data_IF_418080295851
#
_entry.id   IF_418080295851
#
_cell.length_a   1.000
_cell.length_b   1.000
_cell.length_c   1.000
_cell.angle_alpha   90.00
_cell.angle_beta   90.00
_cell.angle_gamma   90.00
#
_symmetry.space_group_name_H-M   'P 1'
#
loop_
_entity.id
_entity.type
_entity.pdbx_description
1 polymer ?
#
# COMPACT_ATOMS: atom_id res chain seq x y z
N UNK A 1 47.73 -61.26 47.02
CA UNK A 1 47.08 -60.05 47.82
C UNK A 1 47.24 -58.68 47.64
N UNK A 2 46.22 -58.26 47.25
CA UNK A 2 46.22 -56.43 46.87
C UNK A 2 44.89 -56.01 47.06
N UNK A 3 45.02 -55.04 47.97
CA UNK A 3 43.37 -54.93 48.36
C UNK A 3 42.82 -53.71 47.63
N UNK A 4 41.16 -54.07 47.55
CA UNK A 4 40.04 -53.50 46.41
C UNK A 4 40.04 -51.85 47.19
N UNK A 5 40.30 -51.08 45.81
CA UNK A 5 40.37 -48.97 46.79
C UNK A 5 38.90 -49.35 46.06
N UNK A 6 38.01 -48.74 46.77
CA UNK A 6 36.68 -48.36 46.55
C UNK A 6 36.61 -46.69 45.80
N UNK A 7 36.08 -46.67 44.70
CA UNK A 7 35.77 -45.02 43.81
C UNK A 7 34.57 -44.95 44.32
N UNK A 8 34.26 -43.85 44.95
CA UNK A 8 33.21 -43.61 44.99
C UNK A 8 33.01 -42.33 43.91
N UNK A 9 31.95 -42.12 43.54
CA UNK A 9 31.14 -41.64 42.42
C UNK A 9 30.39 -40.34 43.08
N UNK A 10 31.04 -38.92 42.49
CA UNK A 10 30.43 -37.98 43.19
C UNK A 10 29.20 -37.67 42.01
N UNK A 11 28.32 -37.82 42.31
CA UNK A 11 26.98 -37.29 41.24
C UNK A 11 27.53 -35.82 41.81
N UNK A 12 27.39 -34.83 41.06
CA UNK A 12 27.26 -33.54 40.62
C UNK A 12 26.15 -33.41 40.12
N UNK A 13 24.86 -33.13 40.76
CA UNK A 13 23.19 -32.14 40.65
C UNK A 13 23.72 -31.00 39.86
N UNK A 14 23.73 -31.34 38.61
CA UNK A 14 23.73 -29.78 38.12
C UNK A 14 22.26 -28.96 38.47
N UNK A 15 21.90 -28.41 38.67
CA UNK A 15 20.31 -27.32 39.09
C UNK A 15 20.25 -26.53 37.95
N UNK A 16 19.87 -27.25 36.92
CA UNK A 16 19.21 -26.04 35.41
C UNK A 16 17.96 -25.09 36.30
N UNK A 17 18.85 -24.12 36.32
CA UNK A 17 18.13 -23.00 36.50
C UNK A 17 17.25 -22.44 35.22
N UNK A 18 16.12 -23.26 35.45
CA UNK A 18 15.02 -23.06 34.70
C UNK A 18 14.84 -21.76 34.65
N UNK A 19 15.03 -20.25 34.00
CA UNK A 19 14.65 -18.76 34.00
C UNK A 19 13.05 -19.19 33.39
N UNK A 20 12.73 -18.35 33.90
CA UNK A 20 10.79 -18.00 33.33
C UNK A 20 11.31 -17.97 31.60
N UNK A 21 10.56 -18.61 31.39
CA UNK A 21 10.15 -18.82 29.73
C UNK A 21 9.79 -17.19 29.20
N UNK A 22 10.50 -16.36 28.82
CA UNK A 22 9.28 -15.39 28.21
C UNK A 22 7.80 -16.11 27.44
N UNK A 23 6.83 -15.98 27.86
CA UNK A 23 5.41 -16.23 27.32
C UNK A 23 5.85 -15.27 25.94
N UNK A 24 5.32 -15.97 24.95
CA UNK A 24 4.94 -14.87 23.60
C UNK A 24 4.12 -14.09 23.71
N UNK A 25 3.05 -14.18 24.86
CA UNK A 25 2.01 -13.48 25.21
C UNK A 25 1.97 -12.31 25.87
N UNK A 26 3.40 -11.95 26.15
CA UNK A 26 3.93 -10.22 27.02
C UNK A 26 4.48 -9.58 25.42
N UNK A 27 4.19 -9.92 24.32
CA UNK A 27 4.60 -8.63 23.18
C UNK A 27 3.53 -8.02 23.48
N UNK A 28 3.91 -6.19 23.53
CA UNK A 28 2.57 -5.80 23.19
C UNK A 28 2.04 -5.37 21.96
N UNK A 29 1.23 -6.46 21.69
CA UNK A 29 0.31 -6.44 20.10
C UNK A 29 -0.93 -5.59 20.41
N UNK A 30 -0.47 -4.39 19.66
CA UNK A 30 -1.55 -3.72 19.63
C UNK A 30 -2.37 -4.17 18.19
N UNK A 31 -2.86 -5.01 18.88
CA UNK A 31 -4.25 -6.08 18.10
C UNK A 31 -5.09 -5.34 17.22
N UNK A 32 -5.08 -4.26 17.72
CA UNK A 32 -6.26 -3.25 16.93
C UNK A 32 -5.78 -2.07 16.30
N UNK A 33 -4.53 -1.50 16.32
CA UNK A 33 -3.68 -0.74 15.07
C UNK A 33 -3.91 -0.90 13.70
N UNK A 34 -4.44 -0.23 12.63
CA UNK A 34 -3.84 -0.93 11.67
C UNK A 34 -2.63 -0.44 10.92
N UNK A 35 -1.55 -1.46 10.30
CA UNK A 35 -0.39 -1.75 9.97
C UNK A 35 -0.44 -0.76 8.52
N UNK A 36 -1.62 -0.20 7.57
CA UNK A 36 -1.83 0.53 6.57
C UNK A 36 -2.07 1.59 6.55
N UNK A 37 -1.51 2.26 7.08
CA UNK A 37 -1.62 4.29 7.79
C UNK A 37 -2.39 4.54 6.33
N UNK A 38 -2.69 4.09 5.59
CA UNK A 38 -3.60 5.16 3.98
C UNK A 38 -5.19 4.57 4.23
N UNK A 39 -4.89 3.48 4.83
CA UNK A 39 -5.73 2.84 4.91
C UNK A 39 -6.76 3.63 6.36
N UNK A 40 -6.01 3.78 7.34
CA UNK A 40 -6.25 4.64 8.52
C UNK A 40 -6.77 6.00 8.57
N UNK A 41 -6.04 6.63 7.72
CA UNK A 41 -6.29 7.95 7.31
C UNK A 41 -7.58 8.04 6.34
N UNK A 42 -7.40 7.05 5.24
CA UNK A 42 -8.77 7.24 4.53
C UNK A 42 -10.18 7.33 5.46
N UNK A 43 -9.80 6.30 6.25
CA UNK A 43 -11.77 5.85 7.16
C UNK A 43 -11.89 6.98 7.73
N UNK A 44 -10.74 7.75 8.34
CA UNK A 44 -11.44 9.27 8.54
C UNK A 44 -11.16 10.73 7.65
N UNK A 45 -11.61 10.09 6.67
CA UNK A 45 -11.53 11.53 5.86
C UNK A 45 -10.41 11.99 5.47
N UNK A 46 -9.58 11.82 6.01
CA UNK A 46 -8.10 12.40 5.69
C UNK A 46 -7.37 12.44 4.55
N UNK A 47 -6.88 13.66 3.75
CA UNK A 47 -6.10 13.48 2.73
C UNK A 47 -4.81 12.40 2.84
N UNK A 48 -4.12 11.71 2.20
CA UNK A 48 -3.40 11.18 1.95
C UNK A 48 -2.40 11.70 0.77
N UNK A 49 -0.90 11.64 1.49
CA UNK A 49 0.26 12.19 0.79
C UNK A 49 1.58 11.28 0.17
N UNK A 50 2.01 11.31 -0.68
CA UNK A 50 2.97 10.82 -1.47
C UNK A 50 3.55 11.15 -2.60
N UNK A 51 5.05 10.17 -2.97
CA UNK A 51 5.59 10.56 -4.34
C UNK A 51 5.85 9.30 -4.91
N UNK A 52 5.52 9.77 -6.11
CA UNK A 52 6.74 8.33 -6.95
C UNK A 52 8.20 8.30 -7.07
N UNK A 53 8.92 6.69 -6.67
CA UNK A 53 9.81 6.64 -6.61
C UNK A 53 10.17 5.89 -7.70
N UNK A 54 11.51 6.12 -8.83
CA UNK A 54 11.65 5.54 -9.86
C UNK A 54 13.17 5.05 -9.59
N UNK A 55 13.68 5.47 -8.79
CA UNK A 55 15.03 5.23 -8.25
C UNK A 55 14.84 4.22 -6.72
N UNK A 56 14.69 2.96 -7.62
CA UNK A 56 14.74 1.89 -6.86
C UNK A 56 15.99 1.04 -5.85
N UNK A 57 16.62 2.04 -4.74
CA UNK A 57 18.07 1.71 -4.30
C UNK A 57 17.50 1.92 -2.73
N UNK A 58 18.34 1.18 -2.16
CA UNK A 58 18.31 0.87 -0.18
C UNK A 58 18.67 2.22 -0.01
N UNK A 59 19.80 3.72 -0.62
CA UNK A 59 19.51 4.09 -0.40
C UNK A 59 18.10 5.58 -0.33
N UNK A 60 17.38 5.46 -1.05
CA UNK A 60 16.49 5.84 -1.17
C UNK A 60 15.31 5.51 -0.16
N UNK A 61 15.57 4.22 -0.44
CA UNK A 61 14.74 3.23 0.59
C UNK A 61 14.99 3.92 1.67
N UNK A 62 15.67 4.05 2.51
CA UNK A 62 15.88 4.65 3.69
C UNK A 62 15.57 6.11 3.73
N UNK A 63 15.91 6.58 2.81
CA UNK A 63 15.31 8.08 2.76
C UNK A 63 13.72 8.12 3.06
N UNK A 64 13.37 7.41 2.20
CA UNK A 64 11.97 7.50 1.81
C UNK A 64 10.77 7.12 3.40
N UNK A 65 11.84 5.80 3.98
CA UNK A 65 10.86 5.35 5.08
C UNK A 65 11.24 6.78 6.61
N UNK A 66 11.83 7.13 5.85
CA UNK A 66 12.45 8.25 7.40
C UNK A 66 11.74 9.26 7.06
N UNK A 67 11.36 9.16 5.93
CA UNK A 67 10.28 11.06 5.63
C UNK A 67 9.06 11.18 6.27
N UNK A 68 8.57 12.08 5.86
CA UNK A 68 6.52 12.27 6.82
C UNK A 68 5.22 11.77 5.67
N UNK A 69 6.04 11.00 4.70
CA UNK A 69 5.38 10.76 3.24
C UNK A 69 3.98 9.51 3.91
N UNK A 70 2.85 9.77 3.57
CA UNK A 70 1.88 8.71 4.37
C UNK A 70 2.19 7.38 2.96
N UNK A 71 2.78 7.44 2.03
CA UNK A 71 3.17 6.68 0.95
C UNK A 71 3.93 6.39 0.10
N UNK A 72 4.20 5.59 -0.52
CA UNK A 72 5.22 5.98 -1.68
C UNK A 72 4.71 4.61 -2.30
N UNK A 73 4.27 5.45 -4.28
CA UNK A 73 4.29 4.36 -5.09
C UNK A 73 6.14 4.35 -5.90
N UNK A 74 6.20 2.92 -5.95
CA UNK A 74 7.61 2.26 -6.24
C UNK A 74 7.37 2.15 -7.71
N UNK A 75 7.86 2.73 -8.53
CA UNK A 75 7.51 2.48 -10.05
C UNK A 75 8.53 1.60 -10.76
N UNK A 76 7.57 0.06 -10.77
CA UNK A 76 8.28 -0.84 -11.58
C UNK A 76 7.75 -0.84 -13.16
N UNK A 77 6.79 0.44 -13.21
CA UNK A 77 6.32 0.30 -14.94
C UNK A 77 7.43 1.15 -15.99
N UNK A 78 7.87 1.70 -15.41
CA UNK A 78 8.65 3.37 -16.28
C UNK A 78 10.32 2.91 -15.41
N UNK A 79 10.25 1.82 -14.45
CA UNK A 79 11.72 1.80 -14.47
C UNK A 79 12.31 -0.01 -14.83
N UNK A 80 13.45 -0.18 -14.75
CA UNK A 80 13.45 -1.89 -14.85
C UNK A 80 12.82 -2.59 -13.97
N UNK A 81 11.87 -3.66 -14.40
CA UNK A 81 11.23 -4.45 -13.30
C UNK A 81 12.67 -5.21 -13.00
N UNK A 82 12.91 -4.95 -11.43
CA UNK A 82 13.71 -5.73 -10.95
C UNK A 82 12.97 -6.23 -8.85
N UNK A 83 12.77 -7.10 -9.01
CA UNK A 83 12.39 -7.21 -7.78
C UNK A 83 13.13 -7.59 -6.29
N UNK A 84 14.52 -7.96 -7.06
CA UNK A 84 15.85 -7.96 -5.98
C UNK A 84 15.64 -6.62 -5.26
N UNK A 85 15.64 -5.44 -6.29
CA UNK A 85 16.08 -4.27 -5.92
C UNK A 85 15.24 -3.72 -5.21
N UNK A 86 13.76 -4.23 -5.07
CA UNK A 86 12.61 -3.65 -4.81
C UNK A 86 12.69 -4.11 -3.08
N UNK A 87 13.41 -5.57 -2.75
CA UNK A 87 13.23 -6.10 -1.90
C UNK A 87 14.54 -5.56 -0.81
N UNK A 88 15.44 -5.24 -1.69
CA UNK A 88 16.56 -3.98 -0.80
C UNK A 88 16.16 -2.75 -0.43
N UNK A 89 15.19 -2.12 -1.14
CA UNK A 89 14.89 -1.14 -0.99
C UNK A 89 13.23 -0.90 -0.18
N UNK A 90 12.36 -2.08 0.28
CA UNK A 90 11.50 -2.33 1.43
C UNK A 90 12.41 -2.33 2.67
N UNK A 91 13.31 -3.57 2.41
CA UNK A 91 14.29 -3.60 4.01
C UNK A 91 14.84 -2.37 4.33
N UNK A 92 15.18 -1.84 3.65
CA UNK A 92 15.80 -0.08 4.12
C UNK A 92 14.64 0.78 4.54
N UNK A 93 13.25 0.69 4.05
CA UNK A 93 12.56 2.22 4.48
C UNK A 93 11.87 1.91 6.32
N UNK A 94 12.56 0.45 6.77
CA UNK A 94 12.51 0.06 8.12
C UNK A 94 13.03 0.38 9.06
N UNK A 95 12.64 1.67 10.09
CA UNK A 95 13.15 2.17 10.75
C UNK A 95 13.34 1.74 11.71
N UNK A 96 14.26 0.60 12.64
CA UNK A 96 13.27 0.01 13.61
C UNK A 96 13.51 1.16 14.71
N UNK A 97 14.34 2.38 15.20
CA UNK A 97 13.93 2.98 16.33
C UNK A 97 12.27 3.63 16.46
N UNK A 98 12.20 4.48 14.94
CA UNK A 98 10.89 4.36 15.03
C UNK A 98 9.90 3.41 15.52
N UNK A 99 10.16 2.19 14.99
CA UNK A 99 9.22 1.42 15.10
C UNK A 99 9.18 1.25 16.75
N UNK A 100 10.19 0.86 17.42
CA UNK A 100 10.11 1.06 18.99
C UNK A 100 9.73 2.49 19.52
N UNK A 101 9.58 3.57 18.86
CA UNK A 101 9.49 4.78 19.59
C UNK A 101 7.84 4.74 19.30
N UNK A 102 7.25 4.30 17.98
CA UNK A 102 5.55 4.40 18.08
C UNK A 102 4.76 3.32 18.92
N UNK A 103 5.92 1.92 19.42
CA UNK A 103 5.58 1.15 19.92
C UNK A 103 4.38 -0.09 18.99
N UNK A 104 4.38 -0.25 17.69
CA UNK A 104 3.42 -0.83 16.81
C UNK A 104 4.28 -0.85 15.60
N UNK A 105 3.36 -2.00 14.96
CA UNK A 105 4.46 -2.16 13.97
C UNK A 105 3.77 -1.56 12.35
N UNK A 106 2.98 -0.39 12.48
CA UNK A 106 2.59 0.23 10.96
C UNK A 106 3.99 0.85 11.02
N UNK A 107 3.87 0.54 9.22
CA UNK A 107 5.20 1.32 8.89
C UNK A 107 5.38 2.82 8.90
N UNK A 108 6.58 3.98 8.82
CA UNK A 108 5.96 5.55 8.58
C UNK A 108 5.54 5.75 7.66
N UNK A 109 5.94 4.62 6.11
CA UNK A 109 5.78 4.95 5.01
C UNK A 109 5.36 4.01 4.45
N UNK A 110 3.65 4.01 3.71
CA UNK A 110 3.65 2.80 2.81
C UNK A 110 3.87 2.36 2.02
N UNK A 111 4.33 1.21 1.48
CA UNK A 111 5.12 1.18 -0.03
C UNK A 111 3.86 0.18 -0.49
N UNK A 112 3.65 1.42 -2.08
CA UNK A 112 2.53 0.40 -2.99
C UNK A 112 3.70 0.79 -4.34
N UNK A 113 3.19 -0.49 -4.68
CA UNK A 113 4.21 -0.50 -6.29
C UNK A 113 3.10 -0.63 -7.81
N UNK A 114 3.45 0.35 -8.26
CA UNK A 114 2.94 0.28 -9.41
C UNK A 114 3.76 -0.56 -10.45
N UNK A 115 2.87 -1.36 -11.06
CA UNK A 115 3.35 -2.93 -11.40
C UNK A 115 3.30 -2.70 -12.77
N UNK A 116 4.35 -3.04 -13.50
CA UNK A 116 4.07 -3.29 -15.18
C UNK A 116 3.03 -3.57 -15.73
N UNK A 117 2.07 -2.79 -16.54
CA UNK A 117 1.44 -3.60 -17.59
C UNK A 117 0.68 -4.69 -17.32
N UNK A 118 0.02 -4.57 -15.87
CA UNK A 118 -1.48 -5.64 -15.58
C UNK A 118 -2.82 -5.76 -16.14
N UNK A 119 -3.04 -4.68 -16.17
CA UNK A 119 -4.26 -4.37 -16.77
C UNK A 119 -4.78 -5.12 -17.83
N UNK A 120 -4.74 -4.64 -18.95
CA UNK A 120 -5.70 -5.17 -20.52
C UNK A 120 -4.58 -5.83 -21.04
N UNK A 121 -3.33 -5.98 -20.68
CA UNK A 121 -1.98 -7.29 -20.85
C UNK A 121 -2.03 -8.28 -20.04
N UNK A 122 -2.63 -8.16 -18.89
CA UNK A 122 -3.07 -9.60 -17.77
C UNK A 122 -1.59 -9.90 -17.64
N UNK A 123 -0.47 -9.41 -17.35
CA UNK A 123 0.20 -10.15 -16.38
C UNK A 123 0.25 -9.76 -15.17
N UNK A 124 -0.76 -10.36 -14.38
CA UNK A 124 -0.91 -10.45 -13.15
C UNK A 124 -0.29 -11.36 -11.95
N UNK A 125 0.97 -12.24 -12.67
CA UNK A 125 1.78 -12.51 -12.27
C UNK A 125 2.99 -12.15 -11.45
N UNK A 126 2.85 -10.41 -11.88
CA UNK A 126 3.96 -9.51 -11.47
C UNK A 126 3.24 -8.85 -10.02
N UNK A 127 1.70 -9.14 -10.10
CA UNK A 127 0.99 -8.89 -8.61
C UNK A 127 1.77 -9.37 -7.41
N UNK A 128 1.72 -10.83 -8.07
CA UNK A 128 2.20 -11.93 -6.67
C UNK A 128 3.31 -11.84 -6.27
N UNK A 129 4.16 -11.44 -7.31
CA UNK A 129 5.32 -11.46 -7.13
C UNK A 129 6.26 -10.02 -6.05
N UNK A 130 5.41 -8.96 -6.45
CA UNK A 130 5.58 -7.59 -5.50
C UNK A 130 4.89 -8.01 -4.29
N UNK A 131 3.60 -8.69 -4.54
CA UNK A 131 3.10 -9.32 -2.68
C UNK A 131 4.03 -9.80 -1.99
N UNK A 132 4.26 -10.71 -2.57
CA UNK A 132 5.41 -11.62 -1.72
C UNK A 132 6.91 -10.88 -1.18
N UNK A 133 7.16 -9.78 -1.44
CA UNK A 133 8.03 -8.81 -0.75
C UNK A 133 7.49 -8.25 0.66
N UNK A 134 6.23 -7.89 0.67
CA UNK A 134 5.30 -7.23 1.89
C UNK A 134 5.26 -6.10 1.14
N UNK A 135 4.59 -5.95 0.19
CA UNK A 135 4.07 -4.29 -0.36
C UNK A 135 2.99 -4.42 0.50
N UNK A 136 2.56 -2.88 0.93
CA UNK A 136 0.91 -2.89 1.37
C UNK A 136 0.07 -2.80 0.60
N UNK A 137 0.54 -2.46 -0.85
CA UNK A 137 -0.68 -2.48 -1.97
C UNK A 137 0.35 -1.98 -3.60
N UNK A 138 -1.06 -2.49 -4.65
CA UNK A 138 -0.31 -2.27 -5.87
C UNK A 138 -1.30 -1.25 -6.44
N UNK A 139 -0.65 -0.73 -7.53
CA UNK A 139 -1.49 0.30 -8.05
C UNK A 139 -1.02 -0.35 -10.04
N UNK A 140 -2.34 -0.76 -10.33
CA UNK A 140 -2.65 -2.07 -11.33
C UNK A 140 -2.54 -0.74 -12.65
N UNK A 141 -1.97 -0.16 -13.44
CA UNK A 141 -2.24 0.23 -15.09
C UNK A 141 -2.72 0.13 -15.88
N UNK A 142 -3.31 0.46 -16.91
CA UNK A 142 -4.75 0.30 -18.26
C UNK A 142 -5.31 -0.61 -17.42
N UNK A 143 -6.14 -0.42 -16.86
CA UNK A 143 -7.33 -0.70 -16.07
C UNK A 143 -8.77 -0.41 -16.95
N UNK A 144 -9.14 -1.20 -18.59
CA UNK A 144 -9.71 -0.32 -19.35
C UNK A 144 -11.46 -0.53 -19.25
N UNK A 145 -11.77 -1.77 -18.54
CA UNK A 145 -12.66 -2.41 -18.18
C UNK A 145 -13.30 -3.10 -16.60
N UNK A 146 -14.30 -3.38 -16.40
CA UNK A 146 -15.03 -4.12 -15.04
C UNK A 146 -13.78 -5.42 -15.13
N UNK A 147 -13.67 -6.11 -16.20
CA UNK A 147 -12.97 -7.60 -16.48
C UNK A 147 -11.50 -7.01 -15.88
N UNK A 148 -10.66 -6.52 -15.90
CA UNK A 148 -9.38 -5.94 -16.13
C UNK A 148 -9.67 -5.76 -14.52
N UNK A 149 -10.44 -4.83 -13.83
CA UNK A 149 -10.64 -4.67 -12.32
C UNK A 149 -10.83 -5.70 -11.71
N UNK A 150 -11.77 -6.90 -11.89
CA UNK A 150 -11.79 -7.68 -11.26
C UNK A 150 -10.99 -8.77 -11.81
N UNK A 151 -10.08 -9.14 -12.58
CA UNK A 151 -8.73 -9.67 -12.41
C UNK A 151 -7.77 -8.91 -11.76
N UNK A 152 -7.89 -7.61 -11.49
CA UNK A 152 -6.99 -7.56 -10.33
C UNK A 152 -6.89 -7.55 -9.35
N UNK A 153 -8.39 -7.79 -8.95
CA UNK A 153 -8.84 -8.39 -7.37
C UNK A 153 -8.14 -9.34 -6.95
N UNK A 154 -9.00 -10.48 -8.24
CA UNK A 154 -8.72 -11.73 -7.89
C UNK A 154 -7.24 -12.46 -7.92
N UNK A 155 -6.09 -11.06 -7.95
CA UNK A 155 -4.81 -11.62 -8.25
C UNK A 155 -4.17 -11.17 -6.33
N UNK A 156 -4.27 -10.25 -6.68
CA UNK A 156 -4.22 -10.00 -4.57
C UNK A 156 -4.93 -10.70 -4.03
N UNK A 157 -5.60 -11.21 -3.83
CA UNK A 157 -6.49 -11.86 -2.96
C UNK A 157 -6.26 -13.36 -2.46
N UNK A 158 -5.91 -13.96 -1.50
CA UNK A 158 -5.73 -15.20 -1.42
C UNK A 158 -7.18 -16.32 -1.88
N UNK A 159 -7.05 -17.49 -1.84
CA UNK A 159 -8.44 -17.66 -1.81
C UNK A 159 -9.02 -17.66 -0.31
N UNK A 160 -10.15 -17.54 -0.66
CA UNK A 160 -11.12 -17.57 0.82
C UNK A 160 -11.36 -18.63 1.52
N UNK A 161 -11.82 -18.71 2.73
CA UNK A 161 -12.59 -19.56 3.60
C UNK A 161 -13.39 -19.56 2.87
N UNK A 162 -13.98 -21.04 3.24
CA UNK A 162 -15.72 -21.33 2.92
C UNK A 162 -16.47 -20.35 4.16
N UNK A 163 -17.44 -19.78 3.57
CA UNK A 163 -18.46 -19.83 4.67
C UNK A 163 -18.23 -18.32 4.76
N UNK A 164 -17.03 -17.53 4.70
CA UNK A 164 -17.33 -16.13 5.06
C UNK A 164 -17.97 -15.34 4.12
N UNK A 165 -18.38 -13.88 4.66
CA UNK A 165 -18.96 -12.92 3.84
C UNK A 165 -18.59 -12.62 2.77
N UNK A 166 -17.09 -12.29 2.92
CA UNK A 166 -16.33 -11.84 1.88
C UNK A 166 -15.78 -12.82 1.04
N UNK A 167 -16.59 -14.03 0.54
CA UNK A 167 -16.24 -14.93 -0.46
C UNK A 167 -15.52 -14.82 -1.90
N UNK A 168 -16.71 -13.50 -2.02
CA UNK A 168 -16.45 -13.54 -3.59
C UNK A 168 -16.05 -11.78 -3.68
N UNK A 169 -15.17 -11.34 -5.08
CA UNK A 169 -14.43 -12.21 -5.92
C UNK A 169 -13.74 -13.31 -5.42
N UNK A 170 -13.76 -14.11 -5.76
CA UNK A 170 -12.71 -15.49 -5.45
C UNK A 170 -10.92 -15.22 -5.90
N UNK A 171 -10.28 -15.38 -4.24
CA UNK A 171 -8.79 -14.79 -4.78
C UNK A 171 -8.11 -16.18 -5.58
N UNK A 172 -6.96 -15.46 -6.42
CA UNK A 172 -6.40 -16.53 -6.97
C UNK A 172 -5.15 -16.11 -6.70
N UNK A 173 -4.59 -15.60 -5.71
CA UNK A 173 -2.86 -15.73 -5.57
C UNK A 173 -2.94 -17.16 -4.64
N UNK A 174 -1.11 -17.21 -5.56
CA UNK A 174 -1.30 -18.37 -4.47
C UNK A 174 -0.27 -18.44 -3.27
N UNK A 175 -0.23 -19.27 -2.15
CA UNK A 175 0.38 -19.22 -1.02
C UNK A 175 1.61 -18.54 -1.13
N UNK A 176 2.21 -18.07 -0.55
CA UNK A 176 4.03 -17.44 -0.49
C UNK A 176 4.03 -16.89 0.41
N UNK A 177 3.61 -16.51 2.00
CA UNK A 177 3.54 -15.62 2.85
C UNK A 177 4.63 -15.92 3.78
N UNK A 178 5.65 -16.32 3.42
CA UNK A 178 6.62 -16.47 4.63
C UNK A 178 7.62 -15.04 5.18
N UNK A 179 7.75 -14.93 3.55
CA UNK A 179 9.11 -13.36 3.52
C UNK A 179 7.85 -12.28 4.22
N UNK A 180 6.89 -12.23 3.43
CA UNK A 180 6.04 -11.32 3.48
C UNK A 180 5.13 -10.87 4.97
N UNK A 181 4.92 -11.80 5.54
CA UNK A 181 4.48 -11.77 7.16
C UNK A 181 5.49 -11.56 8.25
N UNK A 182 7.12 -12.32 7.89
CA UNK A 182 8.32 -11.54 8.67
C UNK A 182 8.66 -10.17 8.43
N UNK A 183 8.43 -9.28 6.71
CA UNK A 183 8.19 -7.65 6.45
C UNK A 183 7.12 -7.13 7.45
N UNK A 184 5.96 -7.77 7.74
CA UNK A 184 4.99 -7.20 8.46
C UNK A 184 5.21 -7.11 9.99
N UNK A 185 6.05 -8.22 10.30
CA UNK A 185 6.26 -8.28 11.60
C UNK A 185 5.17 -9.10 12.35
N UNK A 186 4.95 -10.27 11.39
CA UNK A 186 3.40 -10.63 11.64
C UNK A 186 4.01 -12.55 11.66
N UNK A 187 3.11 -13.50 12.53
CA UNK A 187 3.25 -15.27 12.23
C UNK A 187 2.38 -14.98 10.31
N UNK A 188 2.82 -16.30 9.72
CA UNK A 188 2.19 -16.58 8.49
C UNK A 188 0.63 -16.49 8.65
N UNK A 189 0.29 -16.80 9.61
CA UNK A 189 -1.36 -17.21 9.92
C UNK A 189 -2.03 -15.04 9.90
N UNK A 190 -1.11 -14.56 10.81
CA UNK A 190 -2.11 -13.23 11.07
C UNK A 190 -1.75 -12.61 10.12
N UNK A 191 -0.45 -12.63 9.02
CA UNK A 191 -0.45 -12.56 7.47
C UNK A 191 -1.70 -12.76 6.77
N UNK A 192 -2.03 -13.86 6.63
CA UNK A 192 -3.24 -14.78 5.79
C UNK A 192 -4.25 -14.22 6.28
N UNK A 193 -4.56 -13.54 7.26
CA UNK A 193 -5.95 -13.21 7.94
C UNK A 193 -6.16 -11.41 7.92
N UNK A 194 -4.44 -11.00 7.71
CA UNK A 194 -4.92 -9.14 7.45
C UNK A 194 -3.92 -9.04 5.75
N UNK A 195 -3.89 -9.85 4.94
CA UNK A 195 -3.30 -10.06 3.36
C UNK A 195 -4.61 -9.58 2.11
N UNK A 196 -5.61 -9.28 2.64
CA UNK A 196 -6.70 -9.25 1.89
C UNK A 196 -6.75 -7.81 1.42
N UNK A 197 -7.87 -7.26 0.58
CA UNK A 197 -7.86 -6.03 -0.13
C UNK A 197 -9.02 -4.96 1.10
N UNK A 198 -8.61 -4.51 1.65
CA UNK A 198 -9.60 -3.39 1.96
C UNK A 198 -10.74 -2.25 0.85
N UNK A 199 -11.55 -2.23 0.49
CA UNK A 199 -12.54 -2.05 1.85
C UNK A 199 -13.50 -4.08 2.00
N UNK A 200 -12.83 -4.29 0.84
CA UNK A 200 -13.77 -6.07 0.71
C UNK A 200 -14.02 -6.59 1.98
N UNK A 201 -12.41 -6.54 2.48
CA UNK A 201 -12.07 -7.11 4.19
C UNK A 201 -12.05 -5.36 4.65
N UNK A 202 -13.23 -5.41 5.64
CA UNK A 202 -12.31 -4.44 6.51
C UNK A 202 -11.32 -4.71 7.50
N UNK A 203 -10.87 -5.91 7.67
CA UNK A 203 -9.76 -6.09 8.70
C UNK A 203 -8.20 -6.01 7.47
N UNK A 204 -8.81 -6.19 6.00
CA UNK A 204 -7.48 -6.68 5.10
C UNK A 204 -7.03 -4.68 5.37
N UNK A 205 -5.49 -5.34 5.26
CA UNK A 205 -4.63 -3.99 5.05
C UNK A 205 -3.73 -3.90 3.73
N UNK A 206 -4.53 -4.32 2.67
CA UNK A 206 -4.33 -4.36 1.33
C UNK A 206 -4.93 -3.38 0.54
N UNK A 207 -3.89 -2.79 -0.38
CA UNK A 207 -4.24 -1.37 -1.07
C UNK A 207 -4.67 -1.99 -2.38
N UNK A 208 -5.70 -1.79 -3.53
CA UNK A 208 -5.62 -2.12 -4.81
C UNK A 208 -5.92 -0.83 -5.05
N UNK A 209 -5.32 -0.09 -5.89
CA UNK A 209 -5.01 1.57 -7.06
C UNK A 209 -5.07 0.89 -8.44
N UNK A 210 -6.31 0.93 -9.01
CA UNK A 210 -6.40 1.02 -10.27
C UNK A 210 -6.26 2.77 -11.19
N UNK A 211 -5.61 2.31 -12.42
CA UNK A 211 -5.08 3.31 -12.92
C UNK A 211 -6.04 3.46 -14.07
N UNK A 212 -6.15 4.79 -13.89
CA UNK A 212 -7.46 5.26 -15.18
C UNK A 212 -6.67 6.37 -15.99
N UNK A 213 -6.50 6.08 -16.85
CA UNK A 213 -5.45 6.80 -17.94
C UNK A 213 -5.38 6.40 -19.34
N UNK A 214 -6.68 5.92 -19.78
CA UNK A 214 -7.39 5.76 -21.30
C UNK A 214 -8.63 6.21 -21.35
N UNK A 215 -8.96 6.63 -22.75
CA UNK A 215 -10.26 6.85 -23.13
C UNK A 215 -11.23 5.90 -22.85
N UNK A 216 -10.54 4.44 -22.90
CA UNK A 216 -11.73 3.18 -22.51
C UNK A 216 -12.11 3.10 -21.22
N UNK A 217 -10.95 3.60 -20.65
CA UNK A 217 -11.33 3.76 -18.58
C UNK A 217 -12.18 4.59 -18.44
N UNK A 218 -12.03 5.78 -18.98
CA UNK A 218 -12.58 7.18 -18.99
C UNK A 218 -14.84 6.38 -19.72
N UNK A 219 -14.66 5.68 -20.73
CA UNK A 219 -16.05 5.16 -20.74
C UNK A 219 -16.96 4.38 -20.16
N UNK A 220 -15.85 3.21 -19.52
CA UNK A 220 -16.05 2.31 -18.48
C UNK A 220 -16.18 2.47 -17.00
N UNK A 221 -15.66 3.79 -16.41
CA UNK A 221 -14.89 4.54 -15.84
C UNK A 221 -16.47 3.77 -14.05
N UNK A 222 -17.82 3.78 -14.54
CA UNK A 222 -18.78 3.49 -13.15
C UNK A 222 -19.02 1.90 -12.77
N UNK A 223 -18.88 1.13 -13.81
CA UNK A 223 -18.59 -0.39 -13.63
C UNK A 223 -17.22 -0.71 -12.74
N UNK A 224 -15.72 0.12 -13.66
CA UNK A 224 -14.35 -0.41 -12.75
C UNK A 224 -14.83 0.20 -11.59
N UNK A 225 -15.41 1.68 -11.22
CA UNK A 225 -15.51 2.16 -9.34
C UNK A 225 -15.94 0.97 -8.63
N UNK A 226 -17.35 0.85 -9.10
CA UNK A 226 -18.09 -0.31 -8.74
C UNK A 226 -17.76 -1.73 -8.33
N UNK A 227 -16.58 -2.36 -9.18
CA UNK A 227 -16.23 -3.48 -8.70
C UNK A 227 -15.44 -3.65 -7.47
N UNK A 228 -16.29 -5.26 -6.79
CA UNK A 228 -15.87 -5.56 -5.34
C UNK A 228 -14.13 -5.57 -5.35
N UNK A 229 -14.02 -4.79 -4.48
CA UNK A 229 -12.33 -4.74 -3.55
C UNK A 229 -11.23 -3.69 -4.48
N UNK A 230 -12.29 -2.75 -5.10
CA UNK A 230 -11.29 -1.81 -5.64
C UNK A 230 -10.77 -1.30 -4.37
N UNK A 231 -9.85 -0.77 -4.02
CA UNK A 231 -9.47 0.34 -2.51
C UNK A 231 -9.09 2.18 -3.08
N UNK A 232 -9.29 2.06 -4.34
CA UNK A 232 -8.80 3.34 -4.58
C UNK A 232 -8.57 3.45 -6.82
N UNK A 233 -8.90 4.57 -6.85
CA UNK A 233 -9.00 5.26 -8.39
C UNK A 233 -7.87 6.19 -8.53
N UNK A 234 -6.57 5.88 -9.47
CA UNK A 234 -5.54 6.59 -9.96
C UNK A 234 -5.77 7.17 -10.79
N UNK A 235 -5.87 8.51 -11.24
CA UNK A 235 -5.78 9.12 -12.50
C UNK A 235 -4.48 9.33 -12.95
N UNK A 236 -3.81 8.46 -14.35
CA UNK A 236 -2.48 8.97 -15.47
C UNK A 236 -3.16 9.96 -15.86
N UNK A 237 -2.84 11.02 -15.40
CA UNK A 237 -3.52 12.58 -16.24
C UNK A 237 -2.41 12.67 -17.64
N UNK A 238 -1.11 12.18 -17.87
CA UNK A 238 -0.82 12.29 -19.05
C UNK A 238 -0.98 11.02 -20.38
N UNK A 239 -0.70 10.09 -19.68
CA UNK A 239 -1.41 8.77 -20.33
C UNK A 239 -3.01 9.04 -20.96
N UNK A 240 -3.81 9.64 -20.21
CA UNK A 240 -5.04 9.83 -20.43
C UNK A 240 -5.51 10.66 -21.40
N UNK A 241 -4.85 11.90 -21.83
CA UNK A 241 -4.63 12.79 -22.54
C UNK A 241 -4.10 12.32 -23.55
N UNK A 242 -2.83 11.62 -23.69
CA UNK A 242 -2.39 10.98 -25.16
C UNK A 242 -3.63 9.87 -25.57
N UNK A 243 -4.08 9.31 -25.23
CA UNK A 243 -5.24 7.86 -25.14
C UNK A 243 -6.55 8.55 -25.42
N UNK A 244 -6.76 10.02 -25.17
CA UNK A 244 -8.01 10.94 -25.90
C UNK A 244 -7.01 11.66 -27.09
N UNK A 245 -5.86 11.43 -27.39
CA UNK A 245 -5.27 12.51 -28.51
C UNK A 245 -5.55 13.94 -28.49
N UNK A 246 -5.09 14.32 -27.02
CA UNK A 246 -5.60 16.01 -26.69
C UNK A 246 -4.23 16.34 -26.21
N UNK A 247 -4.25 17.45 -26.06
CA UNK A 247 -3.05 18.43 -25.51
C UNK A 247 -2.99 18.03 -23.91
N UNK A 248 -1.93 17.73 -23.27
CA UNK A 248 -2.37 17.54 -21.62
C UNK A 248 -3.40 18.60 -21.07
N UNK A 249 -3.44 19.81 -21.19
CA UNK A 249 -3.92 20.96 -20.82
C UNK A 249 -5.53 21.32 -21.24
N UNK A 250 -6.08 20.26 -22.24
CA UNK A 250 -7.01 20.67 -22.71
C UNK A 250 -8.52 20.03 -21.70
N UNK A 251 -9.00 21.39 -21.91
CA UNK A 251 -10.74 21.16 -21.33
C UNK A 251 -11.39 19.89 -21.10
N UNK A 252 -11.16 18.89 -21.92
CA UNK A 252 -11.96 17.68 -22.35
C UNK A 252 -10.93 16.37 -21.38
N UNK A 253 -10.05 16.80 -21.19
CA UNK A 253 -9.07 15.94 -19.99
C UNK A 253 -9.70 16.31 -18.87
N UNK A 254 -9.32 17.29 -18.63
CA UNK A 254 -9.50 18.06 -17.11
C UNK A 254 -11.55 17.43 -16.90
N UNK A 255 -11.91 17.54 -17.83
CA UNK A 255 -13.57 16.96 -17.54
C UNK A 255 -13.67 15.54 -17.87
N UNK A 256 -12.32 14.91 -18.12
CA UNK A 256 -12.06 13.21 -17.86
C UNK A 256 -11.92 12.96 -16.42
N UNK A 257 -11.00 14.08 -15.97
CA UNK A 257 -10.55 13.85 -14.74
C UNK A 257 -11.50 13.60 -14.00
N UNK A 258 -12.48 14.69 -13.64
CA UNK A 258 -13.80 15.32 -13.03
C UNK A 258 -14.37 14.08 -12.92
N UNK A 259 -14.62 13.51 -14.34
CA UNK A 259 -15.92 12.15 -14.22
C UNK A 259 -15.50 11.35 -13.53
N UNK A 260 -13.87 10.69 -13.29
CA UNK A 260 -13.36 9.37 -12.34
C UNK A 260 -13.90 10.01 -11.29
N UNK A 261 -13.59 11.11 -10.97
CA UNK A 261 -13.82 12.06 -9.14
C UNK A 261 -15.42 11.38 -8.55
N UNK A 262 -16.36 12.54 -9.84
CA UNK A 262 -17.65 11.71 -9.76
C UNK A 262 -18.21 10.20 -9.50
N UNK A 263 -17.40 9.44 -10.25
CA UNK A 263 -17.70 8.06 -10.19
C UNK A 263 -17.21 7.55 -9.11
N UNK A 264 -16.15 7.86 -8.22
CA UNK A 264 -15.41 7.39 -7.22
C UNK A 264 -16.13 7.90 -5.79
N UNK A 265 -16.57 9.10 -6.25
CA UNK A 265 -18.32 9.91 -5.11
C UNK A 265 -18.86 8.75 -5.47
N UNK A 266 -19.64 8.29 -6.33
CA UNK A 266 -20.67 7.40 -6.09
C UNK A 266 -20.45 6.22 -6.04
N UNK A 267 -19.11 5.75 -5.74
CA UNK A 267 -18.97 4.41 -5.95
C UNK A 267 -18.60 4.45 -4.39
N UNK A 268 -18.54 5.16 -3.54
CA UNK A 268 -17.61 5.41 -2.31
C UNK A 268 -16.23 4.60 -1.98
N UNK A 269 -15.55 5.01 -3.21
CA UNK A 269 -14.41 5.12 -3.99
C UNK A 269 -13.44 5.49 -4.07
N UNK A 270 -12.05 5.88 -3.05
CA UNK A 270 -11.45 6.50 -3.40
C UNK A 270 -10.74 7.11 -4.46
N UNK A 271 -10.43 8.84 -4.60
CA UNK A 271 -9.63 9.09 -6.10
C UNK A 271 -8.15 9.44 -5.85
N UNK A 272 -7.08 9.18 -6.54
CA UNK A 272 -6.10 9.89 -6.35
C UNK A 272 -5.46 10.55 -7.60
N UNK A 273 -4.50 11.23 -7.92
CA UNK A 273 -3.65 11.18 -8.65
C UNK A 273 -2.39 12.00 -8.50
N UNK A 274 -1.71 12.24 -9.65
CA UNK A 274 -0.43 13.18 -9.43
C UNK A 274 -0.95 14.59 -9.69
N UNK A 275 0.28 15.29 -9.39
CA UNK A 275 -0.26 16.79 -9.04
C UNK A 275 0.91 17.54 -8.91
N UNK A 276 1.39 18.97 -9.04
CA UNK A 276 2.20 19.55 -8.50
C UNK A 276 1.30 20.44 -7.42
N UNK A 277 2.68 21.20 -7.14
CA UNK A 277 2.76 21.83 -5.94
C UNK A 277 1.27 23.12 -5.94
N UNK A 278 0.99 23.70 -6.82
CA UNK A 278 -0.29 24.73 -6.82
C UNK A 278 -1.36 23.78 -7.33
N UNK A 279 -1.30 22.51 -7.70
CA UNK A 279 -2.66 22.04 -8.33
C UNK A 279 -3.18 21.09 -7.36
N UNK A 280 -2.09 20.77 -5.88
CA UNK A 280 -2.71 20.02 -4.96
C UNK A 280 -3.91 20.70 -3.97
N UNK A 281 -4.34 22.22 -3.76
CA UNK A 281 -5.62 22.73 -3.45
C UNK A 281 -6.68 22.42 -4.33
N UNK A 282 -6.36 22.70 -5.79
CA UNK A 282 -7.49 22.43 -6.89
C UNK A 282 -7.91 20.65 -7.00
N UNK A 283 -7.10 19.94 -6.83
CA UNK A 283 -7.38 18.79 -6.35
C UNK A 283 -7.75 18.09 -5.16
N UNK A 284 -7.95 18.52 -3.91
CA UNK A 284 -8.47 18.81 -2.75
C UNK A 284 -10.04 18.99 -3.01
N UNK A 285 -10.44 19.92 -3.71
CA UNK A 285 -11.28 20.75 -3.83
C UNK A 285 -12.08 19.87 -4.36
N UNK A 286 -12.00 19.62 -5.43
CA UNK A 286 -12.55 18.60 -6.62
C UNK A 286 -12.94 17.05 -5.85
N UNK A 287 -12.06 16.88 -4.66
CA UNK A 287 -12.61 15.95 -3.90
C UNK A 287 -11.59 14.56 -4.32
N UNK A 288 -10.07 15.02 -4.66
CA UNK A 288 -9.46 14.29 -4.57
C UNK A 288 -8.62 13.73 -3.27
N UNK A 289 -8.31 12.19 -2.49
CA UNK A 289 -8.29 12.26 -1.15
C UNK A 289 -6.76 11.62 -1.59
N UNK A 290 -6.12 11.19 -2.48
CA UNK A 290 -4.76 10.74 -2.39
C UNK A 290 -3.66 11.40 -3.60
N UNK A 291 -2.92 12.01 -2.94
CA UNK A 291 -1.99 12.87 -4.16
C UNK A 291 -0.95 11.81 -3.80
N UNK A 292 -0.14 12.59 -5.14
CA UNK A 292 1.24 12.15 -5.56
C UNK A 292 1.97 13.66 -5.84
N UNK A 293 2.56 13.62 -5.09
CA UNK A 293 2.92 15.28 -5.04
C UNK A 293 4.52 15.57 -5.23
N UNK A 294 5.18 14.61 -5.95
CA UNK A 294 6.46 15.05 -6.36
C UNK A 294 7.05 13.63 -6.68
N UNK A 295 8.15 13.37 -6.55
CA UNK A 295 9.25 12.47 -7.16
C UNK A 295 10.72 12.15 -6.04
N UNK A 296 11.50 11.31 -6.71
CA UNK A 296 12.92 10.95 -5.51
C UNK A 296 13.79 12.40 -4.76
N UNK A 297 13.45 13.72 -5.66
CA UNK A 297 14.34 14.57 -5.60
C UNK A 297 13.97 15.53 -4.67
N UNK A 298 12.57 15.24 -4.59
CA UNK A 298 11.94 16.28 -3.34
C UNK A 298 11.05 15.10 -2.23
N UNK A 299 11.73 14.35 -1.78
CA UNK A 299 11.55 13.75 -0.75
C UNK A 299 11.78 14.63 0.16
N UNK A 300 10.76 14.53 1.29
CA UNK A 300 10.51 15.63 2.68
C UNK A 300 10.17 16.86 2.15
N UNK A 301 10.19 17.86 0.64
CA UNK A 301 9.73 18.59 1.01
C UNK A 301 8.13 19.00 0.21
N UNK A 302 8.15 17.82 -0.99
CA UNK A 302 6.98 17.96 -1.76
C UNK A 302 5.55 17.91 -0.79
N UNK A 303 5.79 16.57 -0.21
CA UNK A 303 4.71 16.74 0.94
C UNK A 303 4.72 17.26 2.10
N UNK A 304 5.45 17.95 2.40
CA UNK A 304 5.07 19.06 3.95
C UNK A 304 4.51 20.52 2.93
N UNK A 305 4.64 20.88 1.87
CA UNK A 305 4.08 21.94 1.13
C UNK A 305 2.59 21.65 0.86
N UNK A 306 2.00 20.07 0.40
CA UNK A 306 0.82 19.55 -0.03
C UNK A 306 -0.08 19.57 1.55
N UNK A 307 0.77 19.24 2.68
CA UNK A 307 0.40 19.25 4.12
C UNK A 307 -0.47 20.69 4.52
N UNK A 308 1.00 21.99 3.77
CA UNK A 308 0.82 23.13 4.49
C UNK A 308 -1.10 23.30 3.25
N UNK A 309 -0.92 23.30 2.06
CA UNK A 309 -2.02 23.69 1.34
C UNK A 309 -3.26 22.75 1.98
N UNK A 310 -2.84 21.88 2.36
CA UNK A 310 -4.68 21.07 2.84
C UNK A 310 -4.68 21.58 4.10
N UNK A 311 -4.10 22.17 5.14
CA UNK A 311 -4.11 22.98 6.47
C UNK A 311 -5.04 24.43 5.84
N UNK A 312 -4.23 25.15 5.50
CA UNK A 312 -4.91 26.47 4.73
C UNK A 312 -6.17 26.31 4.06
N UNK A 313 -6.75 25.34 3.22
CA UNK A 313 -7.97 25.00 2.78
C UNK A 313 -9.24 24.59 4.05
N UNK A 314 -8.26 23.49 5.03
CA UNK A 314 -9.33 23.41 6.08
C UNK A 314 -9.42 24.45 6.70
N UNK A 315 -8.34 25.52 7.10
CA UNK A 315 -8.81 26.61 7.92
C UNK A 315 -9.78 27.72 7.42
N UNK A 316 -9.48 27.77 6.31
CA UNK A 316 -10.88 28.69 5.13
C UNK A 316 -12.05 27.82 5.03
N UNK A 317 -12.52 26.82 5.16
CA UNK A 317 -13.52 25.77 5.11
C UNK A 317 -13.99 26.05 6.52
N UNK A 318 -13.43 26.23 7.58
CA UNK A 318 -13.93 26.17 9.07
C UNK A 318 -14.18 28.00 9.24
N UNK A 319 -13.65 28.87 8.57
CA UNK A 319 -13.75 30.36 8.71
C UNK A 319 -14.97 30.70 7.86
N UNK A 320 -15.78 29.69 6.59
CA UNK A 320 -16.99 29.94 5.92
C UNK A 320 -16.42 31.25 5.19
N UNK A 321 -15.04 31.45 4.93
CA UNK A 321 -14.49 32.28 3.71
C UNK A 321 -14.34 31.86 2.24
N UNK A 322 -14.76 31.73 1.34
CA UNK A 322 -14.37 31.19 0.03
C UNK A 322 -13.02 31.25 -0.82
#
# INVERSE_FOLDING_TARGET
MLPRSTLRCLLLLAGAVLGPALSAADAPAGKDVRLNRVIERTEKKEPVFGIFSHNVSTRTGAAVGSSSMDFVIIDLEHSPYDVSRLEGYLLAMTDKRQLIQKGNLQPNVVPIVRVPSAGREQLLFVIKQVLDLGVFGVLVPHIDTESDALAAVRAVRFPQRRGVPDFKPEGLRGVGYGWPARYWGLTGEEYAERADVWPLDPKGEMLLWLMIETKASIDNIDAIARTPGVSGLFVGPSDLAFSMGLPFNDPEVEAAILKVAQAGKAAGVPVGTLTGGAGVKQRLEQGFQFLAVGGDSSVGTSVQDARRANAELQKQKKSGRP
#
